data_IF_467050108181
#
_entry.id   IF_467050108181
#
_cell.length_a   1.000
_cell.length_b   1.000
_cell.length_c   1.000
_cell.angle_alpha   90.00
_cell.angle_beta   90.00
_cell.angle_gamma   90.00
#
_symmetry.space_group_name_H-M   'P 1'
#
loop_
_entity.id
_entity.type
_entity.pdbx_description
1 polymer ?
#
# COMPACT_ATOMS: atom_id res chain seq x y z
N UNK A 1 14.31 -24.65 -17.10
CA UNK A 1 14.06 -24.14 -18.37
C UNK A 1 14.15 -22.54 -17.96
N UNK A 2 15.03 -21.94 -18.37
CA UNK A 2 14.70 -20.50 -17.89
C UNK A 2 14.42 -19.73 -19.09
N UNK A 3 13.18 -18.98 -18.55
CA UNK A 3 12.79 -17.60 -19.38
C UNK A 3 13.46 -16.30 -19.69
N UNK A 4 13.91 -16.63 -20.68
CA UNK A 4 14.51 -15.20 -21.41
C UNK A 4 13.66 -14.27 -21.46
N UNK A 5 14.16 -13.33 -20.43
CA UNK A 5 12.98 -11.77 -20.38
C UNK A 5 13.18 -11.43 -22.11
N UNK A 6 12.16 -11.24 -23.04
CA UNK A 6 12.18 -10.47 -24.04
C UNK A 6 11.96 -8.59 -23.63
N UNK A 7 11.82 -7.86 -23.87
CA UNK A 7 12.22 -6.28 -23.64
C UNK A 7 10.86 -5.90 -24.33
N UNK A 8 10.62 -6.45 -25.69
CA UNK A 8 9.84 -6.16 -26.56
C UNK A 8 8.39 -7.17 -26.52
N UNK A 9 8.21 -7.91 -25.36
CA UNK A 9 6.95 -8.83 -24.86
C UNK A 9 5.85 -7.60 -25.14
N UNK A 10 4.98 -7.35 -26.14
CA UNK A 10 3.20 -6.55 -25.37
C UNK A 10 2.69 -6.95 -24.31
N UNK A 11 2.93 -6.68 -22.97
CA UNK A 11 1.25 -7.35 -22.36
C UNK A 11 0.71 -7.64 -22.54
N UNK A 12 0.10 -8.72 -22.36
CA UNK A 12 -1.15 -9.26 -22.55
C UNK A 12 -2.35 -8.95 -21.65
N UNK A 13 -3.29 -9.32 -21.76
CA UNK A 13 -4.58 -8.80 -20.93
C UNK A 13 -4.81 -9.88 -19.63
N UNK A 14 -3.83 -10.72 -19.93
CA UNK A 14 -3.24 -11.92 -18.85
C UNK A 14 -2.35 -11.43 -17.81
N UNK A 15 -1.61 -10.58 -18.39
CA UNK A 15 -0.14 -10.27 -17.77
C UNK A 15 -0.94 -8.73 -16.21
N UNK A 16 -1.74 -8.22 -17.15
CA UNK A 16 -2.55 -7.11 -16.50
C UNK A 16 -3.03 -7.44 -15.25
N UNK A 17 -3.63 -8.85 -15.15
CA UNK A 17 -4.65 -9.16 -13.83
C UNK A 17 -3.57 -9.85 -13.11
N UNK A 18 -2.01 -10.36 -13.62
CA UNK A 18 -1.32 -10.62 -13.10
C UNK A 18 -0.24 -9.59 -11.58
N UNK A 19 -1.14 -9.60 -10.78
CA UNK A 19 -0.32 -8.97 -9.51
C UNK A 19 0.97 -9.15 -9.25
N UNK A 20 1.90 -8.51 -9.67
CA UNK A 20 3.85 -9.27 -9.18
C UNK A 20 3.69 -9.20 -7.63
N UNK A 21 4.79 -9.53 -7.26
CA UNK A 21 5.54 -9.54 -5.75
C UNK A 21 5.92 -8.16 -5.79
N UNK A 22 6.44 -7.52 -6.29
CA UNK A 22 6.82 -5.79 -5.96
C UNK A 22 5.46 -5.38 -6.02
N UNK A 23 4.37 -5.35 -6.62
CA UNK A 23 3.06 -4.79 -6.72
C UNK A 23 2.71 -4.96 -5.41
N UNK A 24 2.65 -6.02 -4.81
CA UNK A 24 2.14 -6.30 -3.43
C UNK A 24 3.00 -6.44 -2.44
N UNK A 25 4.43 -5.79 -2.52
CA UNK A 25 5.15 -5.10 -1.14
C UNK A 25 5.29 -3.65 -1.07
N UNK A 26 4.33 -3.27 -2.49
CA UNK A 26 3.91 -1.80 -2.35
C UNK A 26 3.23 -1.24 -1.40
N UNK A 27 2.27 -2.05 -1.14
CA UNK A 27 0.69 -2.42 -0.31
C UNK A 27 1.36 -2.97 1.44
N UNK A 28 2.57 -3.76 1.25
CA UNK A 28 3.05 -4.18 2.39
C UNK A 28 3.59 -3.73 3.25
N UNK A 29 5.04 -2.89 2.30
CA UNK A 29 6.28 -2.07 3.37
C UNK A 29 5.63 -0.77 3.54
N UNK A 30 5.87 -0.58 4.64
CA UNK A 30 5.96 0.68 5.46
C UNK A 30 6.50 1.79 5.29
N UNK A 31 6.15 3.09 4.63
CA UNK A 31 7.43 4.10 4.64
C UNK A 31 8.68 4.00 5.87
N UNK A 32 8.26 4.50 6.59
CA UNK A 32 9.16 3.92 7.68
C UNK A 32 10.52 2.40 7.33
N UNK A 33 10.00 1.65 7.02
CA UNK A 33 11.11 0.42 6.66
C UNK A 33 12.01 0.81 5.77
N UNK A 34 11.48 1.80 4.51
CA UNK A 34 12.19 1.64 3.77
C UNK A 34 13.25 3.18 3.83
N UNK A 35 12.63 4.26 4.18
CA UNK A 35 13.01 5.55 4.08
C UNK A 35 14.58 5.64 4.76
N UNK A 36 15.20 6.84 4.56
CA UNK A 36 16.21 7.22 5.21
C UNK A 36 15.67 8.23 6.78
N UNK A 37 16.13 7.50 7.58
CA UNK A 37 16.01 8.25 8.42
C UNK A 37 17.25 8.94 9.38
N UNK A 38 17.14 9.61 10.23
CA UNK A 38 18.24 10.45 10.78
C UNK A 38 18.64 11.81 9.72
N UNK A 39 17.95 12.43 9.07
CA UNK A 39 18.47 13.13 7.85
C UNK A 39 19.34 14.51 8.26
N UNK A 40 20.18 14.80 7.87
CA UNK A 40 20.49 16.22 8.27
C UNK A 40 19.66 17.11 7.86
N UNK A 41 18.81 18.15 9.05
CA UNK A 41 18.14 19.25 8.98
C UNK A 41 18.98 20.89 8.59
N UNK A 42 18.20 21.88 8.29
CA UNK A 42 18.78 23.48 8.62
C UNK A 42 17.81 24.31 9.47
N UNK A 43 18.54 25.15 9.85
CA UNK A 43 17.51 26.31 10.81
C UNK A 43 17.30 27.24 9.71
N UNK A 44 15.80 27.70 9.85
CA UNK A 44 15.32 28.97 8.86
C UNK A 44 16.59 29.97 9.10
N UNK A 45 17.26 30.48 10.27
CA UNK A 45 18.10 31.31 10.46
C UNK A 45 19.87 31.11 9.82
N UNK A 46 20.07 29.84 9.50
CA UNK A 46 21.09 29.84 8.89
C UNK A 46 21.41 30.65 7.31
N UNK A 47 22.53 30.63 7.52
CA UNK A 47 22.74 31.31 5.56
C UNK A 47 23.15 30.60 4.93
N UNK A 48 22.86 31.14 3.20
CA UNK A 48 23.08 30.38 2.52
C UNK A 48 23.96 29.64 2.20
N UNK A 49 25.21 31.31 2.56
CA UNK A 49 27.20 29.78 2.40
C UNK A 49 27.29 29.12 3.28
N UNK A 50 26.59 28.66 4.56
CA UNK A 50 26.70 27.86 6.03
C UNK A 50 25.95 26.57 5.12
N UNK A 51 24.78 27.00 4.74
CA UNK A 51 24.45 25.80 4.03
C UNK A 51 24.95 25.08 2.69
N UNK A 52 25.38 25.72 1.91
CA UNK A 52 26.31 25.19 1.03
C UNK A 52 27.31 24.63 0.96
N UNK A 53 28.10 25.10 2.11
CA UNK A 53 29.12 24.23 2.89
C UNK A 53 28.74 23.02 3.71
N UNK A 54 27.60 22.69 4.34
CA UNK A 54 27.47 21.56 4.46
C UNK A 54 26.59 20.71 3.66
N UNK A 55 26.26 20.99 2.62
CA UNK A 55 25.98 20.29 1.57
C UNK A 55 26.86 19.53 0.45
N UNK A 56 27.80 20.34 0.50
CA UNK A 56 29.17 19.88 0.15
C UNK A 56 29.80 18.98 1.34
N UNK A 57 29.55 19.41 1.95
CA UNK A 57 30.65 18.13 2.99
C UNK A 57 30.19 17.04 3.32
N UNK A 58 28.67 17.14 3.50
CA UNK A 58 27.96 15.87 4.06
C UNK A 58 27.12 14.91 2.34
N UNK A 59 27.53 15.80 2.00
CA UNK A 59 27.24 14.97 -0.05
C UNK A 59 25.40 15.49 -0.11
N UNK A 60 25.38 16.42 0.81
CA UNK A 60 23.38 15.87 0.31
C UNK A 60 23.45 17.42 -0.70
N UNK A 61 22.03 17.40 -1.49
CA UNK A 61 21.38 18.10 -2.39
C UNK A 61 20.57 18.92 -1.96
N UNK A 62 19.86 18.63 -0.91
CA UNK A 62 18.50 19.40 -0.03
C UNK A 62 18.89 18.84 1.37
N UNK A 63 18.40 19.58 2.14
CA UNK A 63 17.74 19.21 3.79
C UNK A 63 16.21 19.83 3.90
N UNK A 64 15.74 18.97 5.08
CA UNK A 64 14.36 20.16 5.59
C UNK A 64 14.68 20.87 6.33
N UNK A 65 14.35 22.09 5.98
CA UNK A 65 13.94 22.94 7.21
C UNK A 65 13.15 22.88 8.87
N UNK A 66 13.81 22.86 9.60
CA UNK A 66 13.29 22.73 11.08
C UNK A 66 13.48 23.56 12.09
N UNK A 67 12.04 24.12 13.03
CA UNK A 67 12.85 25.06 14.22
C UNK A 67 11.85 24.40 14.98
N UNK A 68 12.93 24.20 15.75
CA UNK A 68 12.85 23.30 17.01
C UNK A 68 12.90 21.59 16.48
N UNK A 69 11.43 21.01 16.65
CA UNK A 69 10.88 19.50 16.11
C UNK A 69 9.89 19.51 15.36
N UNK A 70 9.68 21.10 14.50
CA UNK A 70 8.67 21.25 13.67
C UNK A 70 9.41 21.35 12.56
N UNK A 71 9.16 20.26 11.26
CA UNK A 71 9.50 20.82 9.84
C UNK A 71 8.56 22.07 9.50
N UNK A 72 9.47 23.05 8.87
CA UNK A 72 9.10 24.49 8.43
C UNK A 72 8.99 25.00 6.68
N UNK A 73 9.88 23.80 6.31
CA UNK A 73 10.09 24.24 4.63
C UNK A 73 10.72 23.13 4.47
N UNK A 74 11.44 23.49 3.22
CA UNK A 74 12.76 22.48 2.60
C UNK A 74 13.46 23.55 1.71
N UNK A 75 15.06 23.24 1.53
CA UNK A 75 16.04 24.03 0.94
C UNK A 75 16.34 22.82 0.31
N UNK A 76 16.66 23.48 -1.12
CA UNK A 76 17.75 22.71 -2.08
C UNK A 76 18.53 23.00 -2.63
N UNK A 77 19.43 22.05 -3.28
CA UNK A 77 20.96 22.86 -4.20
C UNK A 77 20.61 23.94 -5.57
N UNK A 78 19.37 24.00 -5.66
CA UNK A 78 18.80 24.95 -6.94
C UNK A 78 18.66 26.03 -6.11
N UNK A 79 18.17 26.17 -4.75
CA UNK A 79 17.58 27.36 -3.84
C UNK A 79 18.82 28.43 -3.48
N UNK A 80 19.77 27.07 -3.14
CA UNK A 80 21.09 27.64 -3.16
C UNK A 80 22.33 28.23 -4.04
N UNK A 81 21.82 27.91 -5.15
CA UNK A 81 22.37 28.04 -6.61
C UNK A 81 21.58 29.77 -6.99
N UNK A 82 20.51 29.71 -6.66
CA UNK A 82 19.39 30.95 -6.89
C UNK A 82 19.81 31.81 -6.04
N UNK A 83 20.44 31.91 -4.92
CA UNK A 83 20.42 32.71 -4.20
C UNK A 83 22.02 33.36 -4.26
N UNK A 84 22.74 32.31 -4.46
CA UNK A 84 24.21 32.57 -5.05
C UNK A 84 24.25 33.28 -6.32
N UNK A 85 23.62 33.18 -7.10
CA UNK A 85 23.37 34.20 -8.36
C UNK A 85 23.46 35.70 -8.59
N UNK A 86 22.56 35.57 -7.44
CA UNK A 86 21.64 36.92 -6.95
C UNK A 86 22.53 37.64 -6.22
N UNK A 87 23.96 37.04 -5.57
CA UNK A 87 24.69 37.60 -4.40
C UNK A 87 24.20 37.61 -3.07
N UNK A 88 23.17 36.66 -2.53
CA UNK A 88 22.95 36.84 -1.66
C UNK A 88 23.24 35.87 -0.42
N UNK A 89 24.57 35.48 -1.03
CA UNK A 89 24.92 34.34 0.22
C UNK A 89 25.29 34.58 1.90
N UNK A 90 24.49 35.47 1.65
CA UNK A 90 24.26 36.16 3.78
C UNK A 90 22.66 35.94 3.62
N UNK A 91 22.00 35.79 3.04
CA UNK A 91 20.64 35.42 3.18
C UNK A 91 20.13 34.42 4.25
N UNK A 92 19.35 34.57 4.46
CA UNK A 92 18.43 33.54 5.26
C UNK A 92 18.00 32.20 4.60
N UNK A 93 17.90 31.12 4.84
CA UNK A 93 17.32 30.10 5.13
C UNK A 93 15.76 30.10 4.45
N UNK A 94 15.50 30.72 5.31
CA UNK A 94 13.64 31.46 5.19
C UNK A 94 13.60 32.13 4.00
N UNK A 95 14.39 32.84 3.54
CA UNK A 95 13.86 34.01 2.52
C UNK A 95 13.99 33.47 0.83
N UNK A 96 14.24 31.64 1.11
CA UNK A 96 14.54 30.56 0.06
C UNK A 96 13.93 29.57 0.07
N UNK A 97 13.67 29.12 1.20
CA UNK A 97 13.09 27.77 1.27
C UNK A 97 11.58 27.64 0.54
N UNK A 98 11.24 26.51 0.18
CA UNK A 98 9.88 26.63 0.08
C UNK A 98 9.09 25.80 0.92
N UNK A 99 8.25 26.87 1.63
CA UNK A 99 7.45 26.30 3.02
C UNK A 99 5.99 25.62 2.36
N UNK A 100 5.66 25.83 1.12
CA UNK A 100 4.32 24.24 0.83
C UNK A 100 5.42 23.07 0.28
N UNK A 101 5.41 22.06 1.33
CA UNK A 101 6.06 21.14 1.04
C UNK A 101 5.48 19.77 1.28
N UNK A 102 4.96 18.87 -0.13
CA UNK A 102 4.34 17.56 -0.27
C UNK A 102 5.37 16.72 0.56
N UNK A 103 4.74 16.12 1.63
CA UNK A 103 4.83 15.56 2.61
C UNK A 103 4.52 13.90 2.77
N UNK A 104 4.65 12.91 3.42
CA UNK A 104 4.61 11.53 3.30
C UNK A 104 4.43 11.37 5.21
N UNK A 105 3.78 10.14 5.59
CA UNK A 105 3.68 9.82 6.68
C UNK A 105 4.16 8.46 6.74
N UNK A 106 5.12 8.26 8.03
CA UNK A 106 5.86 6.52 8.19
C UNK A 106 5.20 5.50 8.26
N UNK A 107 3.70 5.42 8.74
CA UNK A 107 2.86 4.31 8.56
C UNK A 107 1.86 4.37 7.43
N UNK A 108 2.11 5.15 6.29
CA UNK A 108 1.46 4.92 5.31
C UNK A 108 2.17 3.83 4.43
N UNK A 109 1.94 3.31 3.51
CA UNK A 109 2.66 2.25 2.46
C UNK A 109 3.06 2.41 1.57
N UNK A 110 4.30 1.93 1.06
CA UNK A 110 5.36 2.47 -0.11
C UNK A 110 4.86 2.67 -1.25
N UNK A 111 3.06 2.36 -1.49
CA UNK A 111 2.07 2.68 -2.48
C UNK A 111 1.88 4.22 -2.64
N UNK A 112 1.94 4.62 -1.34
CA UNK A 112 1.81 5.93 -1.47
C UNK A 112 2.42 6.79 -1.79
N UNK A 113 3.83 6.44 -1.27
CA UNK A 113 5.15 7.11 -1.95
C UNK A 113 5.32 7.24 -3.29
N UNK A 114 5.26 6.23 -4.01
CA UNK A 114 5.13 6.25 -5.36
C UNK A 114 3.80 7.01 -6.22
N UNK A 115 3.00 6.92 -5.85
CA UNK A 115 1.41 7.43 -5.94
C UNK A 115 2.17 8.90 -6.23
N UNK A 116 2.40 9.80 -4.99
CA UNK A 116 3.05 11.02 -4.66
C UNK A 116 4.01 11.22 -5.88
N UNK A 117 4.95 10.39 -5.92
CA UNK A 117 5.89 10.69 -6.82
C UNK A 117 5.78 10.69 -8.50
N UNK A 118 5.00 9.93 -8.63
CA UNK A 118 4.36 9.70 -10.43
C UNK A 118 3.27 11.28 -10.41
N UNK A 119 2.57 12.02 -9.29
CA UNK A 119 1.40 12.92 -9.68
C UNK A 119 2.51 14.39 -9.46
N UNK A 120 3.69 14.29 -8.87
CA UNK A 120 4.05 15.75 -8.37
C UNK A 120 5.41 15.81 -9.13
N UNK A 121 6.26 14.55 -9.76
CA UNK A 121 7.77 14.78 -9.97
C UNK A 121 8.59 14.84 -9.62
N UNK A 122 8.26 15.06 -7.79
CA UNK A 122 9.15 15.26 -6.81
C UNK A 122 10.19 14.53 -6.66
N UNK A 123 11.67 14.63 -6.06
CA UNK A 123 12.95 13.69 -6.29
C UNK A 123 13.07 13.09 -5.02
N UNK A 124 12.34 14.05 -3.84
CA UNK A 124 12.19 13.52 -2.45
C UNK A 124 11.55 13.38 -1.71
N UNK A 125 10.54 12.85 -0.94
CA UNK A 125 9.71 13.51 0.11
C UNK A 125 9.87 13.38 1.47
N UNK A 126 9.83 14.34 2.19
CA UNK A 126 10.24 14.30 3.89
C UNK A 126 9.09 13.44 4.19
N UNK A 127 9.61 12.32 5.30
CA UNK A 127 8.56 11.48 6.23
C UNK A 127 8.31 11.92 7.45
N UNK A 128 6.80 12.38 7.62
CA UNK A 128 6.85 12.70 9.33
C UNK A 128 5.90 11.92 9.87
N UNK A 129 6.85 11.63 11.53
CA UNK A 129 5.91 10.59 12.27
C UNK A 129 4.46 11.23 12.71
N UNK A 130 3.45 10.69 13.19
CA UNK A 130 2.74 10.07 13.77
C UNK A 130 1.93 12.06 14.39
N UNK A 131 3.51 12.55 15.27
CA UNK A 131 3.40 13.89 15.83
C UNK A 131 3.52 14.98 15.40
N UNK A 132 3.43 14.80 13.47
CA UNK A 132 3.62 15.49 12.56
C UNK A 132 5.34 16.12 12.57
N UNK A 133 6.20 15.55 13.30
CA UNK A 133 8.00 15.66 13.40
C UNK A 133 8.30 14.98 12.19
N UNK A 134 9.47 15.59 11.79
CA UNK A 134 10.44 14.79 10.47
C UNK A 134 11.15 13.61 11.18
N UNK A 135 10.51 12.59 11.23
CA UNK A 135 11.03 11.63 10.83
C UNK A 135 12.16 10.93 10.08
N UNK A 136 11.73 10.88 8.61
CA UNK A 136 13.02 10.86 7.69
C UNK A 136 12.80 11.26 6.39
N UNK A 137 13.63 11.09 5.48
CA UNK A 137 13.35 11.43 4.06
C UNK A 137 13.05 10.09 2.92
N UNK A 138 12.12 9.84 1.82
CA UNK A 138 12.22 8.95 1.60
C UNK A 138 12.28 9.21 -0.17
N UNK A 139 12.81 8.94 -1.11
CA UNK A 139 13.48 8.46 -2.30
C UNK A 139 12.90 7.64 -3.34
N UNK A 140 12.76 7.68 -4.54
CA UNK A 140 12.62 6.68 -5.20
C UNK A 140 14.27 5.54 -5.11
N UNK A 141 15.14 5.95 -4.51
CA UNK A 141 16.19 5.41 -4.32
C UNK A 141 15.53 4.08 -3.25
N UNK A 142 15.77 4.81 -2.00
CA UNK A 142 14.82 4.38 -0.77
C UNK A 142 14.29 2.93 -1.14
N UNK A 143 12.86 3.54 -2.19
CA UNK A 143 12.08 2.11 -2.19
C UNK A 143 12.23 1.14 -3.16
N UNK A 144 13.38 1.15 -3.86
CA UNK A 144 14.20 0.40 -4.66
C UNK A 144 14.70 -0.51 -4.15
N UNK A 145 15.84 -0.35 -3.29
CA UNK A 145 16.84 -0.81 -2.11
C UNK A 145 16.11 -1.67 -1.43
N UNK A 146 14.93 -0.62 -0.59
CA UNK A 146 14.04 -1.21 0.33
C UNK A 146 13.15 -2.56 -0.47
N UNK A 147 12.53 -2.38 -1.88
CA UNK A 147 11.58 -3.74 -1.71
C UNK A 147 12.70 -4.76 -2.05
N UNK A 148 13.65 -4.46 -2.93
CA UNK A 148 14.60 -5.39 -3.48
C UNK A 148 15.17 -5.94 -2.06
N UNK A 149 15.28 -5.51 -0.87
CA UNK A 149 16.18 -6.17 0.32
C UNK A 149 14.53 -7.15 1.21
N UNK A 150 13.54 -6.69 1.15
CA UNK A 150 11.95 -7.52 1.23
C UNK A 150 11.81 -8.60 0.29
N UNK A 151 12.20 -8.36 -1.25
CA UNK A 151 12.13 -9.80 -1.75
C UNK A 151 13.31 -10.88 -1.85
N UNK A 152 14.19 -10.59 -0.70
CA UNK A 152 15.56 -11.65 -0.76
C UNK A 152 15.29 -11.96 0.79
N UNK A 153 14.39 -11.40 1.49
CA UNK A 153 13.51 -12.10 2.85
C UNK A 153 12.63 -12.94 2.87
N UNK A 154 11.60 -12.97 1.74
CA UNK A 154 11.04 -13.58 1.51
C UNK A 154 11.17 -15.19 1.13
N UNK A 155 12.29 -15.15 -0.09
CA UNK A 155 13.24 -16.24 -0.23
C UNK A 155 13.78 -17.36 0.66
N UNK A 156 13.82 -16.69 1.59
CA UNK A 156 13.74 -17.44 3.38
C UNK A 156 12.63 -18.30 4.00
N UNK A 157 11.73 -17.41 3.61
CA UNK A 157 10.65 -18.00 4.57
C UNK A 157 9.47 -18.63 4.16
N UNK A 158 9.63 -19.16 2.53
CA UNK A 158 8.72 -20.17 1.89
C UNK A 158 8.73 -21.40 2.15
N UNK A 159 10.31 -21.60 2.26
CA UNK A 159 10.46 -23.10 2.38
C UNK A 159 10.19 -24.02 3.81
N UNK A 160 9.57 -22.66 5.12
CA UNK A 160 8.92 -23.71 6.08
C UNK A 160 7.76 -24.15 6.13
N UNK A 161 6.71 -23.04 4.87
CA UNK A 161 5.09 -22.81 5.18
C UNK A 161 4.41 -24.59 4.70
N UNK A 162 5.18 -24.62 3.62
CA UNK A 162 4.55 -25.96 2.54
C UNK A 162 4.01 -27.20 3.84
N UNK A 163 4.36 -26.96 4.57
CA UNK A 163 4.00 -28.73 5.13
C UNK A 163 2.90 -28.46 6.12
N UNK A 164 1.64 -27.80 6.38
CA UNK A 164 0.81 -27.58 7.79
C UNK A 164 -0.80 -27.37 6.83
N UNK A 165 -0.60 -26.58 5.94
CA UNK A 165 -2.01 -26.52 5.08
C UNK A 165 -3.30 -27.43 4.26
N UNK A 166 -2.92 -28.78 4.71
CA UNK A 166 -3.70 -29.12 3.52
C UNK A 166 -5.12 -29.97 3.71
N UNK A 167 -5.12 -29.93 5.00
CA UNK A 167 -6.72 -30.83 5.47
C UNK A 167 -7.82 -30.18 6.03
N UNK A 168 -8.00 -28.29 5.95
CA UNK A 168 -8.89 -27.77 6.77
C UNK A 168 -10.50 -28.34 5.88
N UNK A 169 -10.34 -28.12 4.70
CA UNK A 169 -11.69 -28.61 4.28
C UNK A 169 -12.06 -29.69 3.88
N UNK A 170 -10.88 -30.56 3.36
CA UNK A 170 -11.04 -32.21 3.13
C UNK A 170 -11.87 -32.88 4.80
N UNK A 171 -10.89 -32.69 5.23
CA UNK A 171 -12.21 -33.30 6.60
C UNK A 171 -13.24 -33.18 7.32
N UNK A 172 -14.17 -32.18 6.43
CA UNK A 172 -15.01 -32.11 6.84
C UNK A 172 -16.03 -32.11 6.23
N UNK A 173 -16.83 -33.37 6.39
CA UNK A 173 -18.21 -33.88 5.47
C UNK A 173 -19.26 -32.47 5.78
N UNK A 174 -19.32 -32.02 4.56
CA UNK A 174 -21.05 -31.30 4.48
C UNK A 174 -21.23 -31.17 3.21
N UNK A 175 -22.53 -31.16 2.81
CA UNK A 175 -23.11 -30.28 2.02
C UNK A 175 -22.39 -29.30 1.69
N UNK A 176 -21.89 -28.07 2.36
CA UNK A 176 -21.06 -26.94 1.66
C UNK A 176 -20.44 -26.64 3.15
N UNK A 177 -19.10 -26.48 3.10
CA UNK A 177 -18.28 -26.03 4.23
C UNK A 177 -17.82 -24.24 3.65
N UNK A 178 -18.12 -23.60 4.72
CA UNK A 178 -17.40 -22.38 4.70
C UNK A 178 -16.62 -21.68 5.66
N UNK A 179 -15.29 -20.91 5.23
CA UNK A 179 -14.64 -20.10 6.60
C UNK A 179 -15.25 -18.44 6.51
N UNK A 180 -15.60 -18.09 7.53
CA UNK A 180 -16.15 -16.77 7.57
C UNK A 180 -14.79 -16.21 8.80
N UNK A 181 -14.05 -15.40 8.32
CA UNK A 181 -13.66 -14.34 9.00
C UNK A 181 -14.39 -12.70 9.07
N UNK A 182 -14.03 -12.41 10.38
CA UNK A 182 -14.60 -10.91 10.19
C UNK A 182 -13.55 -9.59 11.06
N UNK A 183 -13.37 -8.52 11.04
CA UNK A 183 -12.76 -7.23 11.36
C UNK A 183 -13.26 -6.57 11.07
N UNK A 184 -13.35 -6.17 12.42
CA UNK A 184 -13.67 -4.45 12.88
C UNK A 184 -12.74 -3.69 12.29
N UNK A 185 -13.28 -2.67 11.57
CA UNK A 185 -12.59 -1.33 10.79
C UNK A 185 -12.96 -0.15 11.31
N UNK A 186 -12.04 0.52 12.45
CA UNK A 186 -11.72 1.49 13.25
C UNK A 186 -11.79 2.75 12.62
N UNK A 187 -12.82 3.53 11.99
CA UNK A 187 -13.08 4.59 11.67
C UNK A 187 -11.46 5.33 11.64
N UNK A 188 -11.11 6.47 10.98
CA UNK A 188 -9.66 7.13 11.14
C UNK A 188 -8.40 6.46 11.88
N UNK A 189 -8.60 4.76 11.70
CA UNK A 189 -7.46 4.42 12.71
C UNK A 189 -6.46 3.76 11.39
N UNK A 190 -5.62 5.03 10.90
CA UNK A 190 -4.58 5.28 9.56
C UNK A 190 -3.26 4.51 10.38
N UNK A 191 -3.12 4.30 11.47
CA UNK A 191 -1.58 3.72 11.76
C UNK A 191 -1.14 2.09 12.12
N UNK A 192 -2.95 1.66 11.67
CA UNK A 192 -3.03 -0.04 11.49
C UNK A 192 -3.57 -0.11 10.60
N UNK A 193 -3.94 0.52 9.37
CA UNK A 193 -4.15 0.39 8.36
C UNK A 193 -3.64 -0.53 7.64
N UNK A 194 -4.30 -1.48 7.39
CA UNK A 194 -3.52 -2.68 6.05
C UNK A 194 -3.84 -3.92 7.22
N UNK A 195 -3.91 -4.29 8.17
CA UNK A 195 -3.67 -5.10 9.33
C UNK A 195 -4.68 -6.36 9.13
N UNK A 196 -6.13 -5.76 8.72
CA UNK A 196 -6.87 -7.04 8.32
C UNK A 196 -6.81 -7.73 6.97
N UNK A 197 -6.41 -6.92 5.66
CA UNK A 197 -5.69 -7.12 4.59
C UNK A 197 -4.46 -8.40 5.39
N UNK A 198 -3.53 -7.88 5.54
CA UNK A 198 -2.36 -9.04 6.07
C UNK A 198 -2.66 -9.88 7.05
N UNK A 199 -3.63 -10.23 7.66
CA UNK A 199 -4.15 -11.50 8.58
C UNK A 199 -4.47 -12.07 7.43
N UNK A 200 -5.65 -11.86 6.65
CA UNK A 200 -6.38 -12.37 5.90
C UNK A 200 -5.46 -13.01 4.48
N UNK A 201 -4.81 -12.19 4.51
CA UNK A 201 -3.57 -12.83 3.43
C UNK A 201 -2.54 -14.13 4.28
N UNK A 202 -2.50 -13.43 5.23
CA UNK A 202 -1.72 -14.77 5.69
C UNK A 202 -2.70 -16.45 6.31
N UNK A 203 -3.98 -15.77 6.68
CA UNK A 203 -4.71 -17.25 6.84
C UNK A 203 -5.33 -17.46 5.43
N UNK A 204 -4.96 -17.04 4.12
CA UNK A 204 -5.34 -17.93 2.86
C UNK A 204 -4.10 -18.55 2.56
N UNK A 205 -2.81 -18.06 2.79
CA UNK A 205 -1.65 -18.66 2.82
C UNK A 205 -1.42 -19.92 3.50
N UNK A 206 -1.86 -19.66 5.20
CA UNK A 206 -1.84 -20.84 5.48
C UNK A 206 -2.83 -21.76 5.61
N UNK A 207 -4.12 -21.52 4.67
CA UNK A 207 -5.30 -22.97 4.22
C UNK A 207 -5.07 -23.11 2.74
N UNK A 208 -3.62 -22.76 2.20
CA UNK A 208 -3.06 -23.53 0.85
C UNK A 208 -3.63 -22.78 -0.25
N UNK A 209 -3.87 -21.56 -0.23
CA UNK A 209 -3.97 -20.92 -1.17
C UNK A 209 -2.59 -20.11 -1.92
N UNK A 210 -2.92 -20.07 -3.15
CA UNK A 210 -1.70 -19.95 -4.07
C UNK A 210 -1.29 -18.20 -3.98
N UNK A 211 0.21 -18.61 -4.13
CA UNK A 211 1.02 -16.93 -3.93
C UNK A 211 -0.23 -15.59 -4.46
N UNK A 212 -1.16 -15.88 -5.69
CA UNK A 212 -1.71 -14.86 -6.88
C UNK A 212 -3.01 -14.81 -6.07
N UNK A 213 -3.59 -15.86 -5.66
CA UNK A 213 -5.10 -15.60 -5.44
C UNK A 213 -4.61 -14.78 -3.47
N UNK A 214 -3.69 -15.34 -2.92
CA UNK A 214 -3.41 -14.59 -1.55
C UNK A 214 -3.08 -13.11 -2.32
N UNK A 215 -2.04 -12.38 -2.77
CA UNK A 215 -2.27 -11.00 -3.39
C UNK A 215 -3.17 -10.40 -3.65
N UNK A 216 -4.12 -11.08 -4.80
CA UNK A 216 -5.58 -10.47 -5.24
C UNK A 216 -6.28 -10.16 -4.05
N UNK A 217 -6.51 -11.12 -3.35
CA UNK A 217 -7.59 -10.75 -1.71
C UNK A 217 -6.47 -10.39 -1.16
N UNK A 218 -5.25 -9.86 -0.78
CA UNK A 218 -4.99 -9.08 -0.35
C UNK A 218 -4.75 -7.47 -0.44
N UNK A 219 -4.68 -7.15 -1.49
CA UNK A 219 -4.80 -5.79 -2.04
C UNK A 219 -6.49 -5.23 -2.18
N UNK A 220 -7.55 -5.90 -2.86
CA UNK A 220 -8.25 -5.89 -2.64
C UNK A 220 -9.50 -5.05 -1.83
N UNK A 221 -8.57 -6.48 -0.54
CA UNK A 221 -8.92 -6.22 1.32
C UNK A 221 -8.52 -4.71 1.60
N UNK A 222 -7.43 -4.78 1.37
CA UNK A 222 -6.48 -3.49 1.63
C UNK A 222 -6.89 -1.89 1.45
N UNK A 223 -7.45 -1.80 -0.03
CA UNK A 223 -8.14 -1.15 -0.48
C UNK A 223 -9.39 -1.17 0.32
N UNK A 224 -10.13 -1.58 0.83
CA UNK A 224 -11.87 -1.78 1.46
C UNK A 224 -11.55 -1.55 2.61
N UNK A 225 -10.79 -1.59 3.31
CA UNK A 225 -10.24 -1.55 4.98
C UNK A 225 -9.88 -0.05 4.52
N UNK A 226 -8.80 0.85 3.64
CA UNK A 226 -8.60 1.70 3.39
C UNK A 226 -10.19 2.71 3.58
N UNK A 227 -10.63 2.50 2.74
CA UNK A 227 -11.98 3.35 2.15
C UNK A 227 -12.74 3.13 3.75
N UNK A 228 -13.10 2.09 4.29
CA UNK A 228 -13.88 1.95 5.88
C UNK A 228 -13.19 2.90 6.53
N UNK A 229 -11.82 3.39 6.62
CA UNK A 229 -11.14 4.40 7.73
C UNK A 229 -11.07 5.94 6.95
N UNK A 230 -11.04 5.92 5.72
CA UNK A 230 -11.23 7.16 5.39
C UNK A 230 -12.69 7.56 5.47
N UNK A 231 -13.21 7.06 5.09
CA UNK A 231 -15.13 7.83 4.46
C UNK A 231 -16.19 7.12 5.53
N UNK A 232 -15.92 6.37 6.63
CA UNK A 232 -17.22 5.84 7.94
C UNK A 232 -17.04 7.25 8.58
N UNK A 233 -18.08 7.10 9.65
CA UNK A 233 -18.34 7.97 10.63
C UNK A 233 -18.30 6.67 12.43
N UNK A 234 -18.75 5.26 11.72
CA UNK A 234 -18.17 4.68 12.70
C UNK A 234 -17.50 3.42 12.89
N UNK A 235 -16.28 3.69 11.68
CA UNK A 235 -15.94 2.41 11.12
C UNK A 235 -17.09 1.21 10.01
N UNK A 236 -16.72 0.14 10.15
CA UNK A 236 -17.32 -1.17 9.67
C UNK A 236 -16.50 -2.45 9.80
N UNK A 237 -16.98 -3.04 9.36
CA UNK A 237 -16.95 -4.85 9.17
C UNK A 237 -16.45 -5.01 7.68
N UNK A 238 -14.77 -5.59 7.87
CA UNK A 238 -14.86 -6.96 6.80
C UNK A 238 -15.27 -7.97 7.07
N UNK A 239 -15.82 -8.80 6.00
CA UNK A 239 -16.34 -10.30 5.74
C UNK A 239 -15.40 -10.93 4.91
N UNK A 240 -14.58 -11.75 5.22
CA UNK A 240 -14.08 -13.12 4.02
C UNK A 240 -15.16 -14.35 4.32
N UNK A 241 -15.37 -14.57 3.23
CA UNK A 241 -16.14 -16.07 2.98
C UNK A 241 -15.34 -16.60 2.13
N UNK A 242 -15.03 -17.73 2.52
CA UNK A 242 -13.77 -18.69 1.82
C UNK A 242 -14.74 -19.93 1.30
N UNK A 243 -15.28 -20.48 0.45
CA UNK A 243 -15.79 -21.76 -0.10
C UNK A 243 -14.78 -22.19 -0.99
N UNK A 244 -15.06 -23.44 -1.32
CA UNK A 244 -14.42 -24.21 -2.52
C UNK A 244 -14.27 -23.53 -3.71
N UNK A 245 -15.46 -23.01 -4.03
CA UNK A 245 -15.36 -22.86 -5.37
C UNK A 245 -15.13 -21.00 -5.53
N UNK A 246 -15.40 -20.58 -4.23
CA UNK A 246 -15.05 -18.60 -4.64
C UNK A 246 -14.53 -18.41 -2.83
N UNK A 247 -14.13 -16.84 -3.01
CA UNK A 247 -13.82 -16.06 -1.69
C UNK A 247 -14.73 -15.30 -2.55
N UNK A 248 -15.78 -14.73 -1.59
CA UNK A 248 -16.22 -13.30 -1.38
C UNK A 248 -15.88 -12.43 0.13
N UNK A 249 -15.38 -11.76 -0.45
CA UNK A 249 -15.14 -10.54 0.62
C UNK A 249 -16.24 -8.99 0.34
N UNK A 250 -16.61 -8.84 1.40
CA UNK A 250 -17.57 -7.79 1.67
C UNK A 250 -17.13 -6.81 2.89
N UNK A 251 -17.03 -5.47 2.55
CA UNK A 251 -16.55 -4.04 3.62
C UNK A 251 -17.99 -3.52 3.49
N UNK A 252 -18.77 -3.26 5.14
CA UNK A 252 -19.39 -2.59 4.73
C UNK A 252 -19.47 -1.37 6.52
N UNK A 253 -20.34 -0.77 5.97
CA UNK A 253 -20.58 0.57 6.86
C UNK A 253 -22.19 1.03 7.06
N UNK A 254 -22.04 1.88 8.04
CA UNK A 254 -23.50 2.44 8.34
C UNK A 254 -23.12 4.38 8.22
N UNK A 255 -22.19 4.16 7.59
CA UNK A 255 -22.09 6.15 7.54
C UNK A 255 -22.51 6.72 6.54
N UNK A 256 -21.99 7.89 5.64
CA UNK A 256 -22.56 8.84 5.10
C UNK A 256 -23.39 8.47 3.65
N UNK A 257 -22.70 6.91 3.08
CA UNK A 257 -23.27 6.57 2.26
C UNK A 257 -22.49 7.38 0.78
N UNK A 258 -22.29 7.37 -0.36
CA UNK A 258 -21.95 7.61 -1.52
C UNK A 258 -23.29 8.26 -2.45
N UNK A 259 -23.23 9.62 -2.91
CA UNK A 259 -24.40 10.23 -3.24
C UNK A 259 -24.38 9.42 -5.04
N UNK A 260 -23.64 9.26 -5.73
CA UNK A 260 -23.20 8.94 -6.72
C UNK A 260 -22.38 7.99 -6.68
N UNK A 261 -22.92 6.96 -7.03
CA UNK A 261 -22.02 5.32 -7.05
C UNK A 261 -21.08 5.66 -8.20
N UNK A 262 -21.90 6.13 -9.51
CA UNK A 262 -20.87 5.76 -10.62
C UNK A 262 -19.80 7.01 -10.78
N UNK A 263 -19.96 8.12 -10.41
CA UNK A 263 -18.90 8.84 -10.41
C UNK A 263 -17.68 8.47 -9.47
N UNK A 264 -18.12 7.83 -8.22
CA UNK A 264 -17.16 7.08 -7.51
C UNK A 264 -16.56 5.84 -7.77
N UNK A 265 -16.76 5.52 -8.76
CA UNK A 265 -15.88 4.56 -9.44
C UNK A 265 -14.49 4.74 -10.31
N UNK A 266 -14.88 6.37 -10.83
CA UNK A 266 -14.67 6.94 -11.48
C UNK A 266 -12.57 7.52 -10.92
N UNK A 267 -11.46 6.88 -12.05
CA UNK A 267 -10.39 7.34 -11.28
C UNK A 267 -9.71 8.77 -10.65
N UNK A 268 -9.40 8.46 -9.83
CA UNK A 268 -9.31 10.10 -9.30
C UNK A 268 -10.46 10.78 -8.45
N UNK A 269 -11.77 10.29 -8.39
CA UNK A 269 -12.73 10.92 -7.63
C UNK A 269 -12.54 10.01 -6.12
N UNK A 270 -12.82 11.15 -5.77
CA UNK A 270 -13.10 10.82 -4.01
C UNK A 270 -13.94 11.73 -2.93
N UNK A 271 -14.74 11.17 -1.88
CA UNK A 271 -15.59 11.98 -0.92
C UNK A 271 -14.40 12.53 0.23
N UNK A 272 -13.07 12.36 0.26
CA UNK A 272 -12.25 12.55 1.29
C UNK A 272 -12.28 13.76 1.83
N UNK A 273 -12.26 14.49 2.68
CA UNK A 273 -11.71 15.70 3.14
C UNK A 273 -11.03 16.18 2.73
N UNK A 274 -10.35 17.57 2.60
CA UNK A 274 -9.31 18.34 2.52
C UNK A 274 -8.12 17.75 3.20
N UNK A 275 -8.31 17.67 4.72
CA UNK A 275 -7.37 16.73 5.73
C UNK A 275 -6.98 15.55 5.45
N UNK A 276 -7.73 14.92 4.91
CA UNK A 276 -7.23 13.45 4.67
C UNK A 276 -6.77 12.97 3.13
N UNK A 277 -7.07 14.35 2.56
CA UNK A 277 -6.07 14.56 1.18
C UNK A 277 -5.13 14.92 1.12
N UNK A 278 -4.70 15.90 2.28
CA UNK A 278 -3.45 16.42 3.29
C UNK A 278 -2.54 15.46 3.41
N UNK A 279 -3.23 14.79 4.22
CA UNK A 279 -2.81 13.14 4.69
C UNK A 279 -2.33 12.29 3.75
N UNK A 280 -2.11 12.22 2.81
CA UNK A 280 -2.10 11.41 1.54
C UNK A 280 -3.06 10.23 0.97
N UNK A 281 -3.69 11.08 1.88
CA UNK A 281 -5.40 9.39 1.28
C UNK A 281 -6.32 9.82 0.20
N UNK A 282 -7.22 8.77 -0.09
CA UNK A 282 -8.31 9.60 -0.74
C UNK A 282 -8.19 10.14 -2.13
N UNK A 283 -6.69 9.70 -2.90
CA UNK A 283 -6.48 9.86 -4.23
C UNK A 283 -7.73 9.65 -5.33
N UNK A 284 -8.76 8.64 -4.77
CA UNK A 284 -9.57 8.36 -5.53
C UNK A 284 -9.23 7.18 -6.76
N UNK A 285 -8.20 5.95 -6.10
CA UNK A 285 -7.75 4.97 -7.07
C UNK A 285 -8.57 3.71 -6.52
N UNK A 286 -8.88 3.86 -5.08
CA UNK A 286 -8.76 2.38 -4.75
C UNK A 286 -10.08 1.36 -5.00
N UNK A 287 -11.53 2.05 -4.98
CA UNK A 287 -12.28 1.34 -5.84
C UNK A 287 -11.74 0.59 -7.51
N UNK A 288 -11.10 1.63 -8.19
CA UNK A 288 -10.20 0.67 -9.48
C UNK A 288 -9.13 0.02 -9.28
N UNK A 289 -8.45 -0.06 -7.88
CA UNK A 289 -7.32 -1.06 -7.61
C UNK A 289 -7.96 -2.60 -7.44
N UNK A 290 -9.31 -2.12 -6.72
CA UNK A 290 -9.92 -3.34 -6.30
C UNK A 290 -10.46 -3.77 -7.54
N UNK A 291 -11.20 -3.23 -8.24
CA UNK A 291 -11.92 -4.03 -9.36
C UNK A 291 -10.65 -4.84 -10.92
N UNK A 292 -9.51 -4.23 -10.75
CA UNK A 292 -8.16 -5.49 -11.20
C UNK A 292 -8.05 -6.23 -10.18
N UNK A 293 -8.23 -6.31 -9.26
CA UNK A 293 -7.67 -7.81 -8.51
C UNK A 293 -9.19 -8.90 -8.40
N UNK A 294 -10.10 -8.10 -8.48
CA UNK A 294 -11.56 -9.44 -8.16
C UNK A 294 -11.85 -9.59 -9.54
N UNK A 295 -12.90 -10.63 -9.67
CA UNK A 295 -13.32 -10.70 -10.79
C UNK A 295 -15.06 -10.84 -10.71
N UNK A 296 -15.48 -10.21 -9.56
CA UNK A 296 -16.48 -9.91 -9.67
C UNK A 296 -16.93 -8.46 -8.58
N UNK A 297 -16.95 -7.33 -8.59
CA UNK A 297 -16.91 -6.12 -7.72
C UNK A 297 -19.06 -5.57 -7.63
N UNK A 298 -19.43 -5.33 -6.54
CA UNK A 298 -20.74 -4.56 -6.40
C UNK A 298 -20.85 -3.87 -5.26
N UNK A 299 -20.69 -2.28 -5.59
CA UNK A 299 -21.18 -1.42 -4.48
C UNK A 299 -22.49 -0.71 -4.40
N UNK A 300 -23.22 -0.88 -3.57
CA UNK A 300 -24.82 -0.09 -2.90
C UNK A 300 -24.28 0.56 -2.17
N UNK A 301 -24.98 1.60 -2.12
CA UNK A 301 -24.87 2.57 -1.31
C UNK A 301 -25.73 3.70 -1.23
N UNK A 302 -26.93 3.97 0.03
CA UNK A 302 -27.59 4.87 0.11
C UNK A 302 -27.28 6.02 0.98
N UNK A 303 -27.46 7.36 0.66
CA UNK A 303 -26.72 8.16 1.45
C UNK A 303 -27.57 8.54 2.62
N UNK A 304 -26.58 8.30 3.91
CA UNK A 304 -27.61 8.54 5.48
C UNK A 304 -27.37 7.00 5.60
N UNK A 305 -27.26 5.83 5.23
CA UNK A 305 -27.59 4.60 5.69
C UNK A 305 -26.15 3.67 5.14
N UNK A 306 -25.28 4.46 4.95
CA UNK A 306 -24.16 3.60 4.64
C UNK A 306 -23.99 2.92 3.02
N UNK A 307 -22.25 2.14 3.37
CA UNK A 307 -22.18 1.41 1.95
C UNK A 307 -22.05 0.48 2.22
N UNK A 308 -22.30 -0.76 0.90
CA UNK A 308 -21.53 -2.01 0.84
C UNK A 308 -21.26 -2.44 -0.30
N UNK A 309 -20.00 -2.78 0.01
CA UNK A 309 -18.68 -3.46 -1.00
C UNK A 309 -18.74 -4.74 -0.96
N UNK A 310 -19.42 -5.09 -2.21
CA UNK A 310 -19.09 -6.66 -2.20
C UNK A 310 -18.24 -7.07 -3.39
N UNK A 311 -16.76 -8.22 -3.29
CA UNK A 311 -16.06 -8.48 -3.71
C UNK A 311 -15.99 -10.29 -3.82
N UNK A 312 -15.94 -10.27 -4.90
CA UNK A 312 -15.42 -12.01 -5.28
C UNK A 312 -14.20 -12.48 -6.23
N UNK A 313 -13.48 -13.81 -5.67
CA UNK A 313 -12.40 -14.07 -6.31
C UNK A 313 -12.98 -15.59 -6.71
N UNK A 314 -13.58 -16.15 -7.88
CA UNK A 314 -13.51 -17.35 -8.49
C UNK A 314 -12.54 -18.17 -8.59
N UNK A 315 -12.51 -19.34 -7.45
CA UNK A 315 -11.67 -20.45 -7.37
C UNK A 315 -11.03 -21.51 -8.57
N UNK A 316 -10.63 -21.57 -9.46
CA UNK A 316 -10.81 -22.95 -10.31
C UNK A 316 -9.89 -24.27 -9.88
N UNK A 317 -10.72 -25.52 -10.34
CA UNK A 317 -10.56 -26.78 -9.44
C UNK A 317 -8.62 -26.77 -9.11
N UNK A 318 -7.91 -26.32 -9.83
CA UNK A 318 -6.54 -26.64 -9.79
C UNK A 318 -5.89 -25.32 -9.02
N UNK A 319 -6.54 -24.19 -9.06
CA UNK A 319 -6.41 -22.88 -8.01
C UNK A 319 -6.53 -22.49 -6.86
N UNK A 320 -7.46 -23.89 -6.37
CA UNK A 320 -8.05 -24.27 -4.96
C UNK A 320 -6.61 -24.93 -4.39
N UNK A 321 -6.93 -24.48 -2.97
CA UNK A 321 -5.92 -25.39 -1.52
C UNK A 321 -6.12 -26.92 -1.83
N UNK A 322 -4.73 -27.24 -2.29
CA UNK A 322 -4.00 -27.87 -2.96
C UNK A 322 -4.01 -29.04 -1.99
N UNK A 323 -4.74 -30.07 -2.33
CA UNK A 323 -4.77 -32.04 -2.13
C UNK A 323 -3.85 -32.24 -3.25
N UNK A 324 -3.10 -33.32 -3.04
CA UNK A 324 -2.54 -33.91 -4.28
C UNK A 324 -3.84 -35.10 -4.43
N UNK A 325 -4.09 -35.34 -5.56
CA UNK A 325 -4.51 -37.00 -6.02
C UNK A 325 -3.62 -38.01 -5.72
N UNK A 326 -4.00 -38.89 -4.86
CA UNK A 326 -3.24 -40.01 -4.55
C UNK A 326 -3.88 -41.27 -5.20
N UNK A 327 -2.76 -41.56 -6.41
CA UNK A 327 -2.99 -42.61 -7.33
C UNK A 327 -2.83 -43.75 -7.04
N UNK A 328 -4.37 -44.65 -5.79
CA UNK A 328 -4.39 -46.38 -6.04
C UNK A 328 -4.05 -46.37 -6.96
N UNK A 329 -2.88 -47.10 -7.18
CA UNK A 329 -2.50 -48.71 -8.07
C UNK A 329 -2.74 -49.53 -7.44
N UNK A 330 -4.06 -50.59 -7.75
CA UNK A 330 -4.52 -51.78 -7.28
C UNK A 330 -3.64 -52.61 -7.67
N UNK A 331 -2.63 -52.76 -6.34
CA UNK A 331 -1.69 -54.62 -6.39
C UNK A 331 -2.82 -55.53 -7.05
N UNK A 332 -3.16 -55.97 -7.72
CA UNK A 332 -4.27 -57.30 -8.47
C UNK A 332 -2.48 -58.63 -8.12
N UNK A 333 -3.03 -58.84 -6.63
CA UNK A 333 -2.64 -60.68 -6.33
C UNK A 333 -3.67 -61.72 -6.39
N UNK A 334 -3.48 -62.47 -7.62
CA UNK A 334 -3.90 -63.53 -7.97
C UNK A 334 -3.89 -63.67 -9.04
#
# INVERSE_FOLDING_TARGET
MSATFDPRRVMTDQDVKTISRVEELSYELKIRDVMTARVHTVTPQMQIVEVLDLFREKRISGAPVVEGAQMIGLISLEDLIRAMRRGNGHARVSEYMTTDVITVRDFEPVVTGLEVFARTGVGRLPVLDEHGRLAGILTKGDITSGTLRALHEDFQAEEVRRYRASHLFEDIVSDRTSLILRYWIKPRDFQHGGQASSDIKRALLRLGADAQLARRCGIAVYEAEMNLIIHTTNGGIIKVEIEPGQIKMSAVDDGPGIPDVELAQRPGWSTATEEVREMGFGAGMGLKNIERCVDKMTLESTVGAGTRLTMKIHLQPRQGFNGASVSHSERATA
#
